data_IF_842467612106
#
_entry.id   IF_842467612106
#
_cell.length_a   1.000
_cell.length_b   1.000
_cell.length_c   1.000
_cell.angle_alpha   90.00
_cell.angle_beta   90.00
_cell.angle_gamma   90.00
#
_symmetry.space_group_name_H-M   'P 1'
#
loop_
_entity.id
_entity.type
_entity.pdbx_description
1 polymer ?
#
# COMPACT_ATOMS: atom_id res chain seq x y z
N UNK A 1 -25.32 -82.42 21.58
CA UNK A 1 -26.08 -81.73 20.21
C UNK A 1 -27.38 -80.81 20.61
N UNK A 2 -27.52 -79.54 20.16
CA UNK A 2 -28.40 -78.75 20.57
C UNK A 2 -27.68 -77.79 19.50
N UNK A 3 -28.56 -77.25 18.50
CA UNK A 3 -28.51 -76.29 17.41
C UNK A 3 -28.45 -74.77 18.13
N UNK A 4 -27.67 -73.74 18.35
CA UNK A 4 -27.95 -72.57 18.17
C UNK A 4 -28.74 -71.59 16.87
N UNK A 5 -29.43 -71.07 16.71
CA UNK A 5 -30.24 -70.57 16.03
C UNK A 5 -30.05 -69.09 16.11
N UNK A 6 -29.04 -68.28 15.34
CA UNK A 6 -29.17 -66.74 15.21
C UNK A 6 -29.87 -66.52 14.59
N UNK A 7 -31.18 -65.89 15.25
CA UNK A 7 -32.07 -64.84 14.60
C UNK A 7 -31.46 -63.10 14.58
N UNK A 8 -31.72 -63.09 12.64
CA UNK A 8 -31.08 -62.03 11.90
C UNK A 8 -32.24 -60.93 12.56
N UNK A 9 -31.97 -60.09 13.33
CA UNK A 9 -33.04 -58.92 13.35
C UNK A 9 -32.84 -57.92 11.97
N UNK A 10 -34.26 -57.28 11.40
CA UNK A 10 -34.50 -56.56 10.01
C UNK A 10 -33.54 -55.09 9.98
N UNK A 11 -32.60 -54.67 9.58
CA UNK A 11 -32.24 -53.34 9.89
C UNK A 11 -33.44 -52.54 9.14
N UNK A 12 -33.49 -51.16 10.17
CA UNK A 12 -34.81 -50.63 9.93
C UNK A 12 -33.77 -49.46 9.09
N UNK A 13 -34.35 -49.44 8.00
CA UNK A 13 -33.64 -48.21 7.02
C UNK A 13 -34.98 -46.85 7.24
N UNK A 14 -34.71 -45.88 8.08
CA UNK A 14 -35.22 -44.92 8.15
C UNK A 14 -34.79 -43.81 8.28
N UNK A 15 -34.32 -43.29 7.21
CA UNK A 15 -34.33 -41.60 6.57
C UNK A 15 -34.96 -41.62 5.68
N UNK A 16 -36.15 -41.53 4.99
CA UNK A 16 -36.28 -40.73 3.52
C UNK A 16 -36.36 -39.54 3.36
N UNK A 17 -35.09 -39.74 2.95
CA UNK A 17 -33.79 -37.91 2.34
C UNK A 17 -35.44 -37.38 1.74
N UNK A 18 -36.24 -36.89 2.37
CA UNK A 18 -36.72 -35.33 1.94
C UNK A 18 -35.74 -34.29 1.12
N UNK A 19 -35.69 -34.64 -0.07
CA UNK A 19 -35.26 -33.53 -1.14
C UNK A 19 -36.17 -32.46 -0.86
N UNK A 20 -37.05 -32.30 -0.37
CA UNK A 20 -38.13 -30.82 0.21
C UNK A 20 -37.45 -30.36 0.95
N UNK A 21 -36.53 -30.60 1.61
CA UNK A 21 -36.22 -29.57 2.89
C UNK A 21 -35.02 -28.94 2.22
N UNK A 22 -34.15 -28.43 1.63
CA UNK A 22 -33.24 -28.16 0.18
C UNK A 22 -34.04 -26.74 -0.33
N UNK A 23 -33.93 -25.41 0.09
CA UNK A 23 -34.56 -24.52 -0.08
C UNK A 23 -33.98 -24.34 -1.55
N UNK A 24 -34.94 -24.19 -2.82
CA UNK A 24 -34.44 -23.83 -4.18
C UNK A 24 -33.57 -22.75 -3.87
N UNK A 25 -32.27 -22.75 -4.34
CA UNK A 25 -31.07 -22.15 -4.55
C UNK A 25 -31.90 -20.92 -5.99
N UNK A 26 -31.82 -19.10 -5.47
CA UNK A 26 -32.73 -18.21 -5.97
C UNK A 26 -31.36 -18.41 -7.89
N UNK A 27 -32.38 -18.86 -8.77
CA UNK A 27 -31.44 -18.19 -9.81
C UNK A 27 -30.31 -17.01 -9.97
N UNK A 28 -28.92 -16.99 -10.04
CA UNK A 28 -28.27 -16.20 -10.37
C UNK A 28 -28.86 -15.18 -11.18
N UNK A 29 -29.36 -14.22 -10.51
CA UNK A 29 -29.19 -12.79 -11.55
C UNK A 29 -28.15 -12.25 -11.95
N UNK A 30 -27.35 -12.92 -12.73
CA UNK A 30 -26.50 -12.46 -13.97
C UNK A 30 -26.85 -11.68 -14.91
N UNK A 31 -28.00 -10.83 -14.66
CA UNK A 31 -28.05 -9.87 -15.65
C UNK A 31 -26.51 -9.27 -16.51
N UNK A 32 -26.55 -10.02 -17.76
CA UNK A 32 -25.49 -9.05 -18.47
C UNK A 32 -25.84 -8.11 -19.58
N UNK A 33 -25.72 -7.09 -19.04
CA UNK A 33 -26.02 -5.45 -18.98
C UNK A 33 -25.29 -5.79 -20.67
N UNK A 34 -26.00 -5.33 -21.79
CA UNK A 34 -25.75 -4.97 -23.09
C UNK A 34 -25.38 -4.02 -23.20
N UNK A 35 -23.92 -3.13 -23.10
CA UNK A 35 -23.66 -1.99 -23.50
C UNK A 35 -24.90 -1.33 -24.44
N UNK A 36 -25.78 -0.20 -23.94
CA UNK A 36 -26.23 0.90 -25.09
C UNK A 36 -25.04 1.47 -25.59
N UNK A 37 -25.07 1.23 -27.33
CA UNK A 37 -24.21 2.07 -28.15
C UNK A 37 -25.09 3.53 -27.86
N UNK A 38 -24.63 4.31 -27.69
CA UNK A 38 -25.55 5.97 -27.51
C UNK A 38 -24.78 6.63 -28.52
N UNK A 39 -25.03 6.01 -29.70
CA UNK A 39 -24.54 6.92 -30.84
C UNK A 39 -24.62 8.81 -31.04
N UNK A 40 -25.99 9.05 -30.40
CA UNK A 40 -26.53 10.05 -30.86
C UNK A 40 -26.71 11.03 -29.57
N UNK A 41 -25.43 10.91 -28.74
CA UNK A 41 -25.58 12.24 -27.93
C UNK A 41 -24.77 12.96 -28.25
N UNK A 42 -25.46 14.36 -28.32
CA UNK A 42 -24.42 15.60 -29.53
C UNK A 42 -23.68 16.05 -28.15
N UNK A 43 -23.37 15.64 -27.07
CA UNK A 43 -22.65 16.04 -26.28
C UNK A 43 -21.10 15.64 -25.64
N UNK A 44 -21.24 14.44 -26.66
CA UNK A 44 -19.67 13.40 -26.38
C UNK A 44 -18.81 14.44 -27.36
N UNK A 45 -19.25 14.96 -28.40
CA UNK A 45 -18.72 15.24 -29.95
C UNK A 45 -17.52 16.31 -29.55
N UNK A 46 -17.33 17.60 -28.56
CA UNK A 46 -16.62 18.24 -28.05
C UNK A 46 -15.60 17.51 -27.36
N UNK A 47 -15.25 16.67 -26.62
CA UNK A 47 -14.37 16.31 -26.08
C UNK A 47 -12.85 14.90 -26.78
N UNK A 48 -13.25 14.89 -28.48
CA UNK A 48 -12.37 14.11 -29.10
C UNK A 48 -11.16 14.26 -29.49
N UNK A 49 -11.34 15.72 -29.55
CA UNK A 49 -9.39 16.63 -29.82
C UNK A 49 -8.76 16.46 -28.97
N UNK A 50 -7.99 15.79 -27.90
CA UNK A 50 -6.98 15.98 -27.69
C UNK A 50 -6.32 14.46 -26.87
N UNK A 51 -5.66 13.61 -27.89
CA UNK A 51 -5.29 12.31 -27.26
C UNK A 51 -4.55 12.10 -28.70
N UNK A 52 -3.28 12.63 -29.07
CA UNK A 52 -2.24 12.09 -29.72
C UNK A 52 -1.03 11.56 -28.45
N UNK A 53 -1.03 10.58 -27.46
CA UNK A 53 -0.20 10.07 -26.81
C UNK A 53 0.96 9.22 -28.05
N UNK A 54 2.04 9.87 -27.48
CA UNK A 54 3.08 9.43 -28.67
C UNK A 54 3.80 8.35 -27.72
N UNK A 55 3.04 6.55 -28.38
CA UNK A 55 3.89 5.50 -28.08
C UNK A 55 5.83 6.07 -28.19
N UNK A 56 6.22 6.32 -27.50
CA UNK A 56 7.73 5.93 -27.49
C UNK A 56 8.35 4.55 -27.08
N UNK A 57 8.57 3.68 -28.15
CA UNK A 57 9.16 2.35 -28.18
C UNK A 57 11.04 2.86 -26.90
N UNK A 58 11.42 2.33 -26.38
CA UNK A 58 12.43 2.34 -25.76
C UNK A 58 12.96 0.76 -25.55
N UNK A 59 14.27 1.07 -27.34
CA UNK A 59 15.06 -0.07 -27.96
C UNK A 59 16.28 0.03 -26.95
N UNK A 60 16.24 -0.73 -26.12
CA UNK A 60 18.08 -1.46 -25.49
C UNK A 60 19.02 -0.83 -25.68
N UNK A 61 19.68 -0.58 -25.45
CA UNK A 61 20.99 0.30 -25.60
C UNK A 61 22.09 -0.47 -24.49
N UNK A 62 23.26 -1.34 -25.16
CA UNK A 62 24.12 -1.96 -24.52
C UNK A 62 25.31 -0.92 -23.92
N UNK A 63 25.81 -1.16 -22.88
CA UNK A 63 26.47 -0.50 -21.57
C UNK A 63 28.18 -0.93 -22.52
N UNK A 64 28.86 -0.80 -23.21
CA UNK A 64 30.59 -0.69 -23.40
C UNK A 64 30.78 0.48 -22.67
N UNK A 65 31.84 -0.21 -21.33
CA UNK A 65 32.47 0.80 -21.23
C UNK A 65 33.75 0.90 -21.74
N UNK A 66 33.82 2.50 -22.05
CA UNK A 66 35.62 2.66 -22.63
C UNK A 66 36.01 3.59 -21.32
N UNK A 67 37.08 3.77 -21.65
CA UNK A 67 38.46 4.55 -20.47
C UNK A 67 38.33 5.81 -20.86
N UNK A 68 38.25 6.96 -19.68
CA UNK A 68 38.56 8.57 -20.03
C UNK A 68 39.69 8.24 -19.59
N UNK A 69 40.72 8.82 -20.59
CA UNK A 69 42.03 9.39 -19.70
C UNK A 69 41.68 10.64 -19.70
N UNK A 70 42.45 11.68 -18.25
CA UNK A 70 42.31 12.71 -18.37
C UNK A 70 43.52 13.22 -18.21
N UNK A 71 43.88 13.48 -19.35
CA UNK A 71 45.38 14.42 -19.74
C UNK A 71 45.07 15.97 -18.83
N UNK A 72 45.83 16.55 -17.95
CA UNK A 72 46.16 18.20 -17.85
C UNK A 72 47.45 18.23 -17.87
N UNK A 73 47.54 19.48 -18.68
CA UNK A 73 48.61 19.79 -18.89
C UNK A 73 48.87 21.28 -19.17
N UNK A 74 50.06 22.04 -18.25
CA UNK A 74 50.56 22.98 -18.46
C UNK A 74 49.90 24.24 -17.64
N UNK A 75 50.28 25.29 -17.47
CA UNK A 75 52.15 25.28 -16.64
C UNK A 75 52.43 26.61 -15.83
N UNK A 76 53.57 27.21 -15.06
CA UNK A 76 54.19 28.76 -15.11
C UNK A 76 54.43 28.34 -13.17
N UNK A 77 55.99 28.52 -13.26
CA UNK A 77 56.99 29.16 -13.65
C UNK A 77 57.34 30.07 -12.49
N UNK A 78 58.39 30.51 -11.86
CA UNK A 78 59.28 31.28 -11.63
C UNK A 78 60.60 30.66 -10.31
N UNK A 79 61.57 30.55 -11.29
CA UNK A 79 62.77 31.85 -11.28
C UNK A 79 63.61 31.97 -10.07
N UNK A 80 64.91 31.72 -9.61
CA UNK A 80 65.69 32.57 -8.42
C UNK A 80 67.27 31.75 -8.62
N UNK A 81 67.95 31.78 -9.74
CA UNK A 81 69.17 32.43 -9.21
C UNK A 81 69.92 31.36 -7.46
N UNK A 82 71.18 31.42 -7.59
CA UNK A 82 72.76 31.24 -8.87
C UNK A 82 73.58 30.73 -8.42
N UNK A 83 74.57 30.46 -8.95
CA UNK A 83 75.31 29.56 -8.65
C UNK A 83 76.45 29.40 -7.60
N UNK A 84 76.92 28.58 -6.82
CA UNK A 84 78.31 28.21 -7.25
C UNK A 84 78.94 27.49 -6.67
N UNK A 85 79.72 26.38 -7.53
CA UNK A 85 81.28 25.33 -7.44
C UNK A 85 81.69 25.38 -6.03
N UNK A 86 82.03 24.68 -5.77
CA UNK A 86 82.56 24.31 -4.82
C UNK A 86 83.33 22.52 -4.42
N UNK A 87 84.42 21.86 -5.44
CA UNK A 87 85.17 20.90 -5.41
C UNK A 87 85.56 20.56 -3.54
N UNK A 88 84.82 19.31 -2.98
CA UNK A 88 85.93 18.42 -2.29
C UNK A 88 85.66 17.13 -2.21
N UNK A 89 86.17 16.19 -2.39
CA UNK A 89 86.65 14.79 -2.40
C UNK A 89 86.62 14.29 -0.91
N UNK A 90 85.89 13.97 -0.10
CA UNK A 90 86.63 12.66 0.76
C UNK A 90 84.97 12.43 1.86
N UNK A 91 85.03 10.92 1.51
CA UNK A 91 84.97 10.09 2.52
C UNK A 91 83.63 9.08 1.94
N UNK A 92 84.28 7.98 1.70
CA UNK A 92 83.83 6.74 1.74
C UNK A 92 83.28 6.54 3.28
N UNK A 93 81.76 6.96 3.19
CA UNK A 93 81.63 6.40 4.58
C UNK A 93 80.47 5.59 3.75
N UNK A 94 81.23 4.21 4.04
CA UNK A 94 80.12 2.54 3.87
C UNK A 94 78.73 2.83 4.74
N UNK A 95 77.93 3.38 4.01
CA UNK A 95 76.53 3.08 4.54
C UNK A 95 76.15 1.44 4.38
N UNK A 96 77.35 1.08 5.29
CA UNK A 96 76.22 -0.30 6.07
C UNK A 96 74.97 -0.29 5.40
N UNK A 97 74.45 -0.82 4.11
CA UNK A 97 73.18 -1.04 3.57
C UNK A 97 72.50 -1.94 4.93
N UNK A 98 71.88 -1.43 5.57
CA UNK A 98 71.02 -1.74 6.71
C UNK A 98 69.94 -2.38 5.48
N UNK A 99 69.61 -3.40 5.24
CA UNK A 99 68.55 -4.24 4.78
C UNK A 99 67.60 -4.20 5.28
N UNK A 100 66.95 -2.97 5.41
CA UNK A 100 65.56 -2.85 5.84
C UNK A 100 65.20 -3.90 5.14
N UNK A 101 64.67 -5.19 5.87
CA UNK A 101 63.79 -6.48 4.94
C UNK A 101 62.84 -5.34 4.40
N UNK A 102 62.59 -5.21 3.11
CA UNK A 102 61.67 -5.03 2.34
C UNK A 102 60.27 -5.81 2.96
N UNK A 103 59.73 -5.12 4.09
CA UNK A 103 58.44 -5.64 4.56
C UNK A 103 57.51 -5.75 3.68
N UNK A 104 57.53 -6.67 3.08
CA UNK A 104 56.12 -7.28 2.26
C UNK A 104 54.79 -7.10 3.18
N UNK A 105 53.96 -6.24 2.65
CA UNK A 105 53.08 -5.67 3.47
C UNK A 105 52.47 -6.58 2.34
N UNK A 106 52.96 -7.90 2.69
CA UNK A 106 51.60 -9.39 2.49
C UNK A 106 50.34 -8.73 2.39
N UNK A 107 49.32 -8.36 1.56
CA UNK A 107 48.30 -8.10 0.95
C UNK A 107 47.40 -9.47 1.93
N UNK A 108 47.06 -8.92 2.87
CA UNK A 108 46.43 -9.92 3.67
C UNK A 108 45.00 -10.60 2.57
N UNK A 109 45.17 -10.91 2.27
CA UNK A 109 43.97 -11.56 1.13
C UNK A 109 43.02 -11.49 2.48
N UNK A 110 41.82 -10.90 2.21
CA UNK A 110 40.67 -10.80 3.47
C UNK A 110 39.88 -12.24 2.76
N UNK A 111 40.12 -13.51 3.40
CA UNK A 111 39.76 -14.67 3.18
C UNK A 111 37.98 -14.34 2.88
N UNK A 112 37.65 -14.19 1.72
CA UNK A 112 36.34 -14.55 1.39
C UNK A 112 35.67 -15.41 1.98
N UNK A 113 34.48 -15.11 2.85
CA UNK A 113 34.05 -16.33 3.52
C UNK A 113 32.48 -16.16 2.62
N UNK A 114 32.41 -17.23 1.66
CA UNK A 114 31.25 -17.27 0.83
C UNK A 114 30.32 -17.91 1.82
N UNK A 115 30.45 -18.57 2.71
CA UNK A 115 29.43 -18.81 3.78
C UNK A 115 28.91 -17.43 4.28
N UNK A 116 29.38 -16.00 4.59
CA UNK A 116 28.62 -15.32 5.49
C UNK A 116 28.12 -14.31 4.74
N UNK A 117 28.69 -14.38 3.28
CA UNK A 117 27.77 -13.18 2.04
C UNK A 117 26.54 -14.32 1.99
N UNK A 118 26.50 -15.92 1.83
CA UNK A 118 25.51 -16.75 1.65
C UNK A 118 24.22 -16.29 2.61
N UNK A 119 24.73 -16.08 3.94
CA UNK A 119 23.92 -16.36 5.30
C UNK A 119 23.29 -14.69 5.15
N UNK A 120 24.04 -13.23 4.44
CA UNK A 120 23.85 -12.32 4.76
C UNK A 120 22.47 -11.93 3.70
N UNK A 121 22.73 -13.05 2.44
CA UNK A 121 21.64 -13.13 1.44
C UNK A 121 20.06 -13.86 1.65
N UNK A 122 20.26 -14.45 2.34
CA UNK A 122 19.27 -15.48 3.18
C UNK A 122 18.52 -14.43 4.68
N UNK A 123 19.38 -13.78 5.50
CA UNK A 123 18.31 -13.03 6.11
C UNK A 123 18.29 -12.00 5.04
N UNK A 124 18.73 -11.30 4.14
CA UNK A 124 17.97 -10.56 3.61
C UNK A 124 16.54 -10.72 2.82
N UNK A 125 16.63 -11.96 1.98
CA UNK A 125 15.25 -12.65 1.56
C UNK A 125 14.22 -12.70 2.49
N UNK A 126 15.04 -13.52 3.85
CA UNK A 126 13.71 -13.53 4.67
C UNK A 126 13.48 -12.06 5.37
N UNK A 127 13.98 -11.08 5.87
CA UNK A 127 13.37 -9.53 5.99
C UNK A 127 12.50 -9.33 5.10
N UNK A 128 12.52 -9.40 3.47
CA UNK A 128 12.10 -9.06 2.61
C UNK A 128 10.58 -9.83 2.84
N UNK A 129 10.89 -11.21 2.93
CA UNK A 129 9.98 -11.96 3.22
C UNK A 129 8.86 -11.68 4.07
N UNK A 130 9.18 -11.56 4.74
CA UNK A 130 8.61 -11.11 6.38
C UNK A 130 7.75 -9.34 6.58
N UNK A 131 8.39 -8.49 5.32
CA UNK A 131 7.88 -7.40 5.28
C UNK A 131 6.84 -7.53 4.43
N UNK A 132 6.69 -8.56 3.51
CA UNK A 132 5.29 -8.80 2.23
C UNK A 132 4.80 -9.65 3.37
N UNK A 133 4.99 -10.36 4.29
CA UNK A 133 3.86 -10.83 4.76
C UNK A 133 3.22 -10.02 6.17
N UNK A 134 3.87 -9.51 6.70
CA UNK A 134 3.00 -8.53 7.33
C UNK A 134 2.28 -7.30 7.15
N UNK A 135 2.89 -6.79 5.77
CA UNK A 135 1.81 -6.16 4.77
C UNK A 135 0.19 -6.53 4.72
N UNK A 136 0.99 -8.01 4.25
CA UNK A 136 -0.60 -8.86 3.72
C UNK A 136 -1.31 -9.01 4.85
N UNK A 137 -0.98 -9.76 5.76
CA UNK A 137 -1.40 -9.44 7.36
C UNK A 137 -2.11 -8.45 7.94
N UNK A 138 -1.34 -7.22 7.55
CA UNK A 138 -2.50 -5.87 8.12
C UNK A 138 -3.59 -5.90 7.01
N UNK A 139 -3.26 -5.82 5.75
CA UNK A 139 -4.58 -5.91 4.61
C UNK A 139 -5.68 -7.16 4.95
N UNK A 140 -5.25 -7.98 5.54
CA UNK A 140 -6.27 -9.02 5.81
C UNK A 140 -7.00 -8.65 6.71
N UNK A 141 -6.65 -8.36 7.90
CA UNK A 141 -6.73 -8.08 9.27
C UNK A 141 -8.10 -6.73 9.02
N UNK A 142 -7.70 -5.90 7.92
CA UNK A 142 -8.46 -4.75 7.82
C UNK A 142 -9.89 -5.17 7.34
N UNK A 143 -9.44 -5.94 5.97
CA UNK A 143 -10.54 -6.46 4.91
C UNK A 143 -11.98 -7.39 5.95
N UNK A 144 -10.95 -8.31 7.03
CA UNK A 144 -11.89 -8.51 8.66
C UNK A 144 -12.61 -7.99 9.08
N UNK A 145 -11.99 -6.68 9.35
CA UNK A 145 -12.62 -5.99 10.65
C UNK A 145 -13.73 -4.65 9.54
N UNK A 146 -13.65 -4.33 8.43
CA UNK A 146 -14.45 -2.96 7.71
C UNK A 146 -14.71 -3.70 6.50
N UNK A 147 -14.36 -4.97 6.13
CA UNK A 147 -15.06 -5.43 4.74
C UNK A 147 -14.03 -4.11 3.53
N UNK A 148 -14.98 -5.49 2.64
CA UNK A 148 -14.12 -4.31 0.96
C UNK A 148 -15.79 -4.40 0.13
N UNK A 149 -15.63 -3.47 -0.25
CA UNK A 149 -15.63 -2.28 0.60
C UNK A 149 -15.60 -1.45 1.70
N UNK A 150 -14.76 -0.54 2.26
CA UNK A 150 -14.71 -0.41 4.08
C UNK A 150 -15.82 0.75 4.09
N UNK A 151 -16.82 0.13 5.14
CA UNK A 151 -17.92 0.64 5.35
C UNK A 151 -18.12 0.51 6.53
N UNK A 152 -18.10 1.94 7.39
CA UNK A 152 -18.27 1.98 9.26
C UNK A 152 -19.90 2.80 9.27
N UNK A 153 -20.60 1.96 10.09
CA UNK A 153 -21.61 2.36 10.54
C UNK A 153 -22.03 2.41 12.32
N UNK A 154 -22.60 3.92 12.53
CA UNK A 154 -23.03 4.44 13.63
C UNK A 154 -24.30 4.80 13.85
N UNK A 155 -24.84 4.80 14.81
CA UNK A 155 -25.98 5.49 15.52
C UNK A 155 -25.95 6.40 16.48
N UNK A 156 -26.42 7.69 16.40
CA UNK A 156 -26.30 8.79 17.40
C UNK A 156 -27.97 9.31 17.52
N UNK A 157 -27.60 10.30 18.17
CA UNK A 157 -29.02 10.99 18.64
C UNK A 157 -28.53 12.59 17.73
N UNK A 158 -28.71 13.22 16.98
CA UNK A 158 -28.10 14.13 16.43
C UNK A 158 -29.07 15.72 15.98
N UNK A 159 -30.44 15.42 16.46
CA UNK A 159 -31.37 16.44 16.29
C UNK A 159 -31.78 16.26 15.39
N UNK A 160 -31.97 15.30 14.14
CA UNK A 160 -32.24 15.40 12.38
C UNK A 160 -33.47 14.96 12.63
N UNK A 161 -34.86 15.04 13.39
CA UNK A 161 -36.33 14.30 13.52
C UNK A 161 -35.76 12.57 14.36
N UNK A 162 -34.78 12.55 15.33
CA UNK A 162 -34.45 11.79 15.43
C UNK A 162 -34.88 11.69 17.13
N UNK A 163 -34.78 10.33 18.20
CA UNK A 163 -34.82 9.72 19.11
C UNK A 163 -33.88 9.12 19.93
N UNK A 164 -33.77 8.87 21.15
CA UNK A 164 -33.41 7.98 21.62
C UNK A 164 -33.92 6.23 20.83
N UNK A 165 -35.10 6.33 20.46
CA UNK A 165 -35.39 5.02 20.00
C UNK A 165 -35.56 4.70 18.63
N UNK A 166 -35.31 5.95 18.51
CA UNK A 166 -35.34 5.80 16.57
C UNK A 166 -33.68 7.23 16.29
N UNK A 167 -32.60 6.27 16.62
CA UNK A 167 -31.46 7.42 16.47
C UNK A 167 -31.39 7.62 14.89
N UNK A 168 -30.43 8.87 14.36
CA UNK A 168 -30.49 8.66 13.31
C UNK A 168 -28.80 7.66 12.96
N UNK A 169 -28.87 7.12 11.51
CA UNK A 169 -27.76 5.79 11.04
C UNK A 169 -27.70 6.78 10.59
N UNK A 170 -25.66 6.80 10.35
CA UNK A 170 -24.90 7.04 9.49
C UNK A 170 -24.17 5.73 8.99
N UNK A 171 -23.91 6.08 7.86
CA UNK A 171 -22.92 5.11 6.81
C UNK A 171 -21.81 5.69 6.12
N UNK A 172 -20.78 5.63 6.79
CA UNK A 172 -18.93 5.85 6.51
C UNK A 172 -18.68 5.16 5.19
N UNK A 173 -18.29 5.54 4.02
CA UNK A 173 -17.68 4.85 2.66
C UNK A 173 -16.73 5.66 2.46
N UNK A 174 -15.44 4.64 1.89
CA UNK A 174 -14.48 5.33 0.90
C UNK A 174 -14.65 4.40 -0.21
N UNK A 175 -15.36 5.20 -1.15
CA UNK A 175 -15.33 4.85 -2.64
C UNK A 175 -14.28 5.51 -3.52
N UNK A 176 -13.54 4.35 -4.12
CA UNK A 176 -12.46 5.07 -4.75
C UNK A 176 -11.21 6.17 -4.19
N UNK A 177 -11.49 6.11 -3.25
CA UNK A 177 -10.47 7.62 -2.66
C UNK A 177 -11.78 8.94 -2.52
N UNK A 178 -13.02 8.62 -2.67
CA UNK A 178 -14.11 9.66 -1.97
C UNK A 178 -14.57 9.42 -1.40
N UNK A 179 -14.73 9.80 0.11
CA UNK A 179 -15.33 9.62 1.04
C UNK A 179 -16.68 10.43 1.09
N UNK A 180 -17.59 9.69 1.12
CA UNK A 180 -19.15 9.52 1.18
C UNK A 180 -19.66 9.14 2.29
N UNK A 181 -20.87 9.96 2.68
CA UNK A 181 -21.31 9.70 4.30
C UNK A 181 -22.62 9.98 4.10
N UNK A 182 -23.42 9.06 4.72
CA UNK A 182 -25.05 8.94 4.33
C UNK A 182 -25.52 8.68 5.70
N UNK A 183 -26.25 9.73 5.57
CA UNK A 183 -27.16 9.83 6.66
C UNK A 183 -29.17 9.17 6.52
N UNK A 184 -29.44 8.60 7.53
CA UNK A 184 -30.55 7.99 7.44
C UNK A 184 -31.12 8.88 8.96
N UNK A 185 -31.87 9.90 8.39
CA UNK A 185 -32.47 10.82 9.70
C UNK A 185 -33.71 10.20 10.91
N UNK A 186 -33.52 9.83 11.92
CA UNK A 186 -34.23 8.66 13.11
C UNK A 186 -34.68 7.44 12.49
N UNK A 187 -33.27 6.83 11.59
CA UNK A 187 -33.36 5.62 10.55
C UNK A 187 -34.78 5.43 9.53
N UNK A 188 -34.98 6.63 9.43
CA UNK A 188 -35.66 6.54 7.89
C UNK A 188 -35.23 6.17 6.93
N UNK A 189 -35.33 4.54 6.15
CA UNK A 189 -34.46 4.74 5.33
C UNK A 189 -35.47 5.46 3.50
N UNK A 190 -36.19 6.26 3.88
CA UNK A 190 -37.00 7.37 2.41
C UNK A 190 -36.49 8.40 2.43
N UNK A 191 -35.39 8.85 3.79
CA UNK A 191 -35.09 10.32 3.82
C UNK A 191 -33.30 10.62 4.23
N UNK A 192 -32.62 9.54 2.90
CA UNK A 192 -31.13 9.66 3.13
C UNK A 192 -30.32 10.97 2.66
N UNK A 193 -29.75 11.11 3.17
CA UNK A 193 -28.77 12.51 3.11
C UNK A 193 -27.28 11.94 2.86
N UNK A 194 -26.90 12.68 1.49
CA UNK A 194 -25.57 12.39 1.54
C UNK A 194 -24.54 13.24 1.45
N UNK A 195 -23.41 13.45 2.04
CA UNK A 195 -22.37 14.25 2.37
C UNK A 195 -20.92 13.75 1.94
N UNK A 196 -20.64 14.58 0.55
CA UNK A 196 -18.84 14.24 -0.19
C UNK A 196 -18.19 15.45 0.93
N UNK A 197 -17.30 14.07 1.22
CA UNK A 197 -15.75 14.91 1.94
C UNK A 197 -14.75 15.00 0.87
N UNK A 198 -13.66 15.15 1.20
CA UNK A 198 -12.82 15.93 0.68
C UNK A 198 -12.01 14.29 0.06
N UNK A 199 -11.80 14.27 -1.56
CA UNK A 199 -10.85 13.15 -1.93
C UNK A 199 -9.00 12.98 -1.57
N UNK A 200 -9.01 11.67 -1.31
CA UNK A 200 -7.90 11.34 -1.14
C UNK A 200 -7.39 10.97 -2.02
N UNK A 201 -5.73 11.54 -2.51
CA UNK A 201 -5.04 11.60 -3.45
C UNK A 201 -4.17 10.77 -2.56
N UNK A 202 -3.59 9.35 -3.90
CA UNK A 202 -2.19 8.91 -3.52
C UNK A 202 -2.85 7.01 -3.97
N UNK A 203 -2.07 6.52 -3.83
CA UNK A 203 -1.81 5.03 -4.55
C UNK A 203 -2.15 4.29 -3.13
N UNK A 204 -3.46 3.82 -2.96
CA UNK A 204 -4.12 2.57 -2.23
C UNK A 204 -4.50 3.60 -1.06
N UNK A 205 -5.43 5.05 -1.36
CA UNK A 205 -6.40 5.59 -0.49
C UNK A 205 -7.50 5.10 -0.36
N UNK A 206 -7.79 4.55 -1.54
CA UNK A 206 -9.55 3.09 -1.31
C UNK A 206 -9.57 2.77 -0.54
N UNK A 207 -8.28 2.09 0.00
CA UNK A 207 -7.87 0.74 0.61
C UNK A 207 -7.73 1.65 2.27
N UNK A 208 -8.00 3.12 2.99
CA UNK A 208 -8.24 3.58 3.97
C UNK A 208 -9.57 3.31 4.84
N UNK A 209 -9.52 2.50 5.72
CA UNK A 209 -10.92 2.76 6.44
C UNK A 209 -11.20 4.47 6.81
N UNK A 210 -12.68 4.10 6.73
CA UNK A 210 -13.58 5.52 6.64
C UNK A 210 -13.73 5.14 7.77
N UNK A 211 -13.84 5.66 9.44
CA UNK A 211 -14.75 5.72 10.58
C UNK A 211 -15.23 6.91 10.50
N UNK A 212 -16.36 7.10 12.12
CA UNK A 212 -16.93 8.32 12.16
C UNK A 212 -16.92 8.29 14.13
N UNK A 213 -17.33 9.50 14.11
CA UNK A 213 -18.05 9.46 15.84
C UNK A 213 -18.65 10.61 15.97
N UNK A 214 -19.43 11.12 17.09
CA UNK A 214 -20.39 11.97 16.86
C UNK A 214 -19.62 13.36 18.21
N UNK A 215 -19.14 14.19 17.99
CA UNK A 215 -18.94 15.04 19.21
C UNK A 215 -20.29 15.90 19.47
N UNK A 216 -20.50 16.58 20.99
CA UNK A 216 -20.58 17.39 21.08
C UNK A 216 -20.14 18.56 21.59
N UNK A 217 -20.03 20.18 20.61
CA UNK A 217 -20.08 21.36 20.83
C UNK A 217 -20.81 22.36 20.70
N UNK A 218 -20.53 23.17 21.45
CA UNK A 218 -21.16 24.17 21.93
C UNK A 218 -22.63 24.38 21.95
N UNK A 219 -22.99 22.93 22.55
CA UNK A 219 -24.67 22.66 22.44
C UNK A 219 -25.33 21.67 21.21
N UNK A 220 -24.56 21.98 19.86
CA UNK A 220 -24.29 21.11 18.45
C UNK A 220 -23.92 19.78 18.89
N UNK A 221 -24.60 18.31 18.23
CA UNK A 221 -23.92 17.20 17.97
C UNK A 221 -23.21 17.29 16.77
N UNK A 222 -22.15 17.88 16.38
CA UNK A 222 -21.37 17.46 15.23
C UNK A 222 -20.90 16.16 14.92
N UNK A 223 -20.33 15.91 13.37
CA UNK A 223 -19.95 14.61 13.35
C UNK A 223 -18.70 14.60 12.87
N UNK A 224 -17.60 14.17 13.26
CA UNK A 224 -15.84 13.99 12.86
C UNK A 224 -15.91 12.35 12.59
N UNK A 225 -15.54 12.56 11.30
CA UNK A 225 -14.98 11.80 10.04
C UNK A 225 -13.43 11.12 10.12
N UNK A 226 -13.32 9.98 10.92
CA UNK A 226 -11.66 9.48 10.99
C UNK A 226 -11.57 9.03 9.51
N UNK A 227 -10.34 9.35 8.88
CA UNK A 227 -9.46 8.66 7.37
C UNK A 227 -8.18 8.64 7.93
N UNK A 228 -7.84 7.23 8.09
CA UNK A 228 -6.45 6.94 8.47
C UNK A 228 -5.75 7.66 9.65
N UNK A 229 -5.43 8.68 9.30
CA UNK A 229 -4.50 9.73 10.04
C UNK A 229 -5.05 11.10 10.46
N UNK A 230 -5.76 11.07 9.58
CA UNK A 230 -6.91 12.42 9.32
C UNK A 230 -8.35 12.51 9.93
N UNK A 231 -8.61 13.83 10.70
CA UNK A 231 -9.93 13.86 11.48
C UNK A 231 -10.75 15.12 9.84
N UNK A 232 -11.70 14.71 9.46
CA UNK A 232 -12.93 16.08 8.84
C UNK A 232 -13.98 15.95 9.86
N UNK A 233 -14.29 17.56 10.10
CA UNK A 233 -15.55 17.83 10.96
C UNK A 233 -16.24 18.38 9.86
N UNK A 234 -18.08 17.39 10.27
CA UNK A 234 -18.71 18.44 9.66
C UNK A 234 -19.98 18.49 10.70
N UNK A 235 -19.98 19.72 10.65
CA UNK A 235 -20.57 20.68 11.72
C UNK A 235 -22.29 20.61 10.94
N UNK A 236 -23.03 20.12 12.55
CA UNK A 236 -24.26 20.83 11.99
C UNK A 236 -24.81 22.11 12.30
N UNK A 237 -25.79 22.24 11.42
CA UNK A 237 -26.66 23.13 11.27
C UNK A 237 -27.94 23.48 12.17
N UNK A 238 -28.27 22.63 12.56
CA UNK A 238 -29.67 21.81 13.00
C UNK A 238 -30.75 20.97 11.81
N UNK A 239 -30.26 21.39 10.73
CA UNK A 239 -30.84 20.19 9.84
C UNK A 239 -30.16 19.72 9.31
N UNK A 240 -28.74 19.53 8.77
CA UNK A 240 -27.98 19.00 8.41
C UNK A 240 -26.28 19.19 8.57
N UNK A 241 -25.53 18.55 7.98
CA UNK A 241 -24.13 18.31 7.92
C UNK A 241 -23.80 19.22 7.01
N UNK A 242 -22.22 19.95 7.45
CA UNK A 242 -21.26 20.73 5.94
C UNK A 242 -20.42 20.40 6.77
N UNK A 243 -19.35 19.99 5.58
CA UNK A 243 -18.03 19.71 5.61
C UNK A 243 -17.43 21.18 6.09
N UNK A 244 -16.30 21.76 7.22
CA UNK A 244 -15.56 22.35 7.34
C UNK A 244 -13.61 22.65 6.96
#
# INVERSE_FOLDING_TARGET
MGTTYTRRQPAYYDVEDRDDLYETRMPSSARRYKPYETIDDPLLLQQQYVSSIQRRRSSGNTTKTSSIKTSSVYPTRHTGSAASRAVRPSKTVDMRRNDYPIQNDSRRSKRFNPALIIGMIVAVVVMVGLTFLVSWWQGFQQDITYGYPRTAQIDAVVGHNDSTAHPTHFVFINLHGQIEVIEFPGGDTSKPRIFNGPPLSGSGQDLIPVTGNTVNQQGKINLIVHVGSQDFLFVNDGKTFHPR
#
